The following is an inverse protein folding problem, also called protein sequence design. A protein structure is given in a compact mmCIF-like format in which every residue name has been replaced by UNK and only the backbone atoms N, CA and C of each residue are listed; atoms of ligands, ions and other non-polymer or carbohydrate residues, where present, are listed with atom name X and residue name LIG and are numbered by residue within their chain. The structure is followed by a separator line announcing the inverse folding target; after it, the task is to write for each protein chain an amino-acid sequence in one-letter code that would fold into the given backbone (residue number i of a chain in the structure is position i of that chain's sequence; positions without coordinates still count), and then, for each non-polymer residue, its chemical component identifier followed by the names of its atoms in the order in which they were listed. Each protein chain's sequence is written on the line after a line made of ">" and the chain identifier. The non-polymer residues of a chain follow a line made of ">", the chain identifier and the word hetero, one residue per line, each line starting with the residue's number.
data_IF_578545615079
#
_entry.id   IF_578545615079
#
_cell.length_a   1.000
_cell.length_b   1.000
_cell.length_c   1.000
_cell.angle_alpha   90.00
_cell.angle_beta   90.00
_cell.angle_gamma   90.00
#
_symmetry.space_group_name_H-M   'P 1'
#
loop_
_entity.id
_entity.type
_entity.pdbx_description
1 polymer ?
#
# COMPACT_ATOMS: atom_id res chain seq x y z
N UNK A 1 -3.22 19.86 -0.67
CA UNK A 1 -3.10 18.48 0.03
C UNK A 1 -2.71 18.56 1.49
N UNK A 2 -2.99 17.80 2.57
CA UNK A 2 -3.01 17.98 4.01
C UNK A 2 -1.08 16.88 3.91
N UNK A 3 -0.51 17.08 4.93
CA UNK A 3 0.18 16.35 5.27
C UNK A 3 -0.25 14.98 6.10
N UNK A 4 -0.18 14.37 6.16
CA UNK A 4 -0.09 12.84 6.21
C UNK A 4 1.27 12.12 7.37
N UNK A 5 1.44 11.78 8.54
CA UNK A 5 2.66 10.72 8.99
C UNK A 5 2.31 9.94 9.35
N UNK A 6 2.49 8.87 8.49
CA UNK A 6 2.24 7.39 9.04
C UNK A 6 2.63 6.90 9.91
N UNK A 7 3.73 7.67 10.85
CA UNK A 7 4.52 6.90 11.82
C UNK A 7 3.51 7.38 13.37
N UNK A 8 2.40 8.45 13.01
CA UNK A 8 1.79 8.74 13.78
C UNK A 8 0.43 7.99 14.34
N UNK A 9 0.36 7.25 13.65
CA UNK A 9 -0.18 5.58 14.00
C UNK A 9 0.11 4.51 14.06
N UNK A 10 0.17 3.51 15.10
CA UNK A 10 0.97 2.18 15.91
C UNK A 10 0.28 1.47 14.40
N UNK A 11 1.11 0.71 14.04
CA UNK A 11 1.07 -0.59 13.39
C UNK A 11 0.44 -1.66 14.09
N UNK A 12 -0.55 -2.17 13.49
CA UNK A 12 -1.84 -3.38 14.01
C UNK A 12 -2.58 -2.65 15.15
N UNK A 13 -2.82 -1.21 15.47
CA UNK A 13 -4.22 -0.66 16.24
C UNK A 13 -4.83 -0.22 15.47
N UNK A 14 -5.79 -0.10 16.16
CA UNK A 14 -7.30 0.55 15.21
C UNK A 14 -6.80 1.83 14.42
N UNK A 15 -7.34 2.96 13.40
CA UNK A 15 -6.82 3.62 12.87
C UNK A 15 -7.45 4.91 13.97
N UNK A 16 -6.40 5.80 13.64
CA UNK A 16 -6.53 7.23 14.50
C UNK A 16 -7.77 7.82 14.09
N UNK A 17 -8.15 9.20 15.05
CA UNK A 17 -9.44 9.98 14.06
C UNK A 17 -8.93 10.58 12.89
N UNK A 18 -7.48 10.73 12.90
CA UNK A 18 -6.98 11.60 11.87
C UNK A 18 -6.80 11.00 10.87
N UNK A 19 -6.91 9.41 10.48
CA UNK A 19 -6.42 8.73 9.38
C UNK A 19 -8.19 8.41 9.33
N UNK A 20 -8.90 8.03 9.70
CA UNK A 20 -10.28 7.58 9.31
C UNK A 20 -11.57 9.03 9.20
N UNK A 21 -10.72 10.61 9.31
CA UNK A 21 -11.37 12.00 9.17
C UNK A 21 -10.70 11.81 7.22
N UNK A 22 -9.98 11.48 6.71
CA UNK A 22 -9.77 11.13 5.09
C UNK A 22 -11.08 10.41 4.64
N UNK A 23 -10.96 10.99 3.66
CA UNK A 23 -12.41 10.71 2.74
C UNK A 23 -11.53 10.43 0.92
N UNK A 24 -12.22 9.40 0.65
CA UNK A 24 -12.03 8.78 -0.40
C UNK A 24 -12.35 10.06 -1.73
N UNK A 25 -11.08 10.48 -2.81
CA UNK A 25 -11.17 11.56 -3.57
C UNK A 25 -10.27 12.73 -3.26
N UNK A 26 -9.60 12.58 -1.87
CA UNK A 26 -8.89 13.57 -0.82
C UNK A 26 -7.33 13.37 -1.68
N UNK A 27 -6.57 14.02 -2.05
CA UNK A 27 -5.06 14.30 -2.32
C UNK A 27 -4.36 14.44 -0.69
N UNK A 28 -3.30 13.99 -0.93
CA UNK A 28 -2.70 13.95 0.69
C UNK A 28 -1.06 13.76 0.25
N UNK A 29 -0.31 14.17 1.07
CA UNK A 29 1.10 13.55 0.82
C UNK A 29 1.44 12.88 2.44
N UNK A 30 1.86 11.25 1.93
CA UNK A 30 2.91 10.78 2.92
C UNK A 30 3.88 11.32 3.29
N UNK A 31 4.22 10.56 4.85
CA UNK A 31 5.59 10.76 5.22
C UNK A 31 5.47 9.42 6.24
N UNK A 32 6.91 8.97 6.45
CA UNK A 32 7.39 8.10 7.45
C UNK A 32 7.43 6.44 7.24
N UNK A 33 7.49 5.68 7.79
CA UNK A 33 7.78 4.15 7.55
C UNK A 33 6.66 3.99 7.28
N UNK A 34 7.32 2.98 6.13
CA UNK A 34 6.50 1.49 5.39
C UNK A 34 7.19 0.41 4.83
N UNK A 35 6.33 -0.41 4.53
CA UNK A 35 6.91 -1.67 4.71
C UNK A 35 7.11 -2.30 2.60
N UNK A 36 7.98 -2.49 1.98
CA UNK A 36 7.46 -2.89 0.58
C UNK A 36 7.33 -4.19 0.83
N UNK A 37 6.09 -4.85 -0.19
CA UNK A 37 5.86 -5.63 0.23
C UNK A 37 5.06 -6.02 -1.30
N UNK A 38 4.83 -6.70 -1.92
CA UNK A 38 4.05 -7.24 -3.22
C UNK A 38 4.32 -8.76 -3.31
N UNK A 39 3.76 -9.54 -4.47
CA UNK A 39 3.13 -10.79 -4.59
C UNK A 39 4.02 -12.05 -3.89
N UNK A 40 4.96 -11.72 -4.19
CA UNK A 40 5.73 -13.18 -3.58
C UNK A 40 5.64 -13.40 -1.85
N UNK A 41 6.13 -11.43 -1.12
CA UNK A 41 6.04 -11.42 0.34
C UNK A 41 4.42 -12.25 0.77
N UNK A 42 3.05 -11.42 -0.06
CA UNK A 42 1.96 -11.85 0.26
C UNK A 42 1.76 -13.56 0.52
N UNK A 43 1.92 -13.95 -0.68
CA UNK A 43 1.99 -15.29 -1.00
C UNK A 43 2.65 -16.20 0.40
N UNK A 44 3.83 -15.77 0.63
CA UNK A 44 4.60 -16.21 1.98
C UNK A 44 3.74 -15.91 3.18
N UNK A 45 3.27 -14.56 3.19
CA UNK A 45 2.09 -14.16 4.25
C UNK A 45 0.83 -15.20 4.51
N UNK A 46 0.63 -15.56 3.27
CA UNK A 46 -0.90 -16.18 3.30
C UNK A 46 -0.41 -17.64 3.88
N UNK A 47 0.69 -18.05 3.32
CA UNK A 47 1.40 -19.41 3.31
C UNK A 47 1.66 -19.86 4.78
N UNK A 48 2.26 -18.67 5.57
CA UNK A 48 2.26 -18.61 7.21
C UNK A 48 1.00 -18.96 7.73
N UNK A 49 -0.10 -17.97 7.49
CA UNK A 49 -1.52 -18.07 8.25
C UNK A 49 -2.39 -19.21 7.97
N UNK A 50 -2.14 -20.07 6.67
CA UNK A 50 -2.71 -21.27 6.30
C UNK A 50 -1.88 -22.66 7.19
N UNK A 51 -0.65 -22.19 7.75
CA UNK A 51 0.24 -23.14 8.20
C UNK A 51 -0.10 -23.05 9.92
N UNK A 52 -0.94 -22.12 10.11
CA UNK A 52 -0.94 -21.30 11.81
C UNK A 52 0.06 -20.88 12.70
N UNK A 53 1.25 -20.41 11.56
CA UNK A 53 2.71 -19.73 12.25
C UNK A 53 1.86 -18.30 12.42
N UNK A 54 2.89 -17.54 13.09
CA UNK A 54 2.48 -15.85 13.43
C UNK A 54 3.08 -15.54 12.15
N UNK A 55 2.51 -14.41 11.78
CA UNK A 55 2.78 -13.19 11.01
C UNK A 55 4.33 -12.54 11.59
N UNK A 56 5.41 -12.25 10.96
CA UNK A 56 6.26 -11.17 10.84
C UNK A 56 5.50 -9.74 11.76
N UNK A 57 6.27 -9.05 12.47
CA UNK A 57 5.35 -8.04 12.97
C UNK A 57 5.46 -6.66 11.71
N UNK A 58 6.26 -6.83 11.24
CA UNK A 58 6.62 -6.12 10.19
C UNK A 58 5.14 -6.08 8.68
N UNK A 59 4.78 -6.98 9.33
CA UNK A 59 3.25 -6.94 8.51
C UNK A 59 2.33 -6.29 8.56
N UNK A 60 2.09 -5.51 10.31
CA UNK A 60 1.41 -4.78 10.79
C UNK A 60 1.58 -2.87 10.01
N UNK A 61 3.24 -2.84 9.74
CA UNK A 61 3.14 -1.36 9.49
C UNK A 61 2.39 -1.49 7.63
N UNK A 62 2.21 -0.03 7.50
CA UNK A 62 2.09 0.42 6.20
C UNK A 62 2.41 -0.06 5.01
N UNK A 63 2.24 -1.40 4.30
CA UNK A 63 2.11 -1.67 2.79
C UNK A 63 2.73 -1.06 1.95
N UNK A 64 4.03 -1.10 1.39
CA UNK A 64 3.65 -0.51 -0.15
C UNK A 64 4.22 -1.46 -0.89
N UNK A 65 2.97 -1.28 -1.92
CA UNK A 65 3.54 -2.15 -3.20
C UNK A 65 4.22 -1.59 -3.88
N UNK A 66 5.64 -1.85 -3.73
CA UNK A 66 6.60 -1.15 -4.39
C UNK A 66 7.86 -2.71 -4.54
N UNK A 67 8.45 -2.51 -5.58
CA UNK A 67 9.91 -2.80 -5.84
C UNK A 67 10.94 -2.04 -6.67
N UNK A 68 11.95 -1.49 -5.60
CA UNK A 68 13.14 -0.78 -6.40
C UNK A 68 14.16 -1.49 -7.20
N UNK A 69 14.23 -1.01 -8.14
CA UNK A 69 15.53 -1.21 -9.46
C UNK A 69 16.88 -1.58 -8.56
N UNK A 70 17.79 -1.91 -9.12
CA UNK A 70 19.56 -2.23 -8.22
C UNK A 70 19.57 -0.77 -8.11
N UNK A 71 19.99 -0.17 -7.16
CA UNK A 71 20.38 1.00 -6.11
C UNK A 71 22.07 1.30 -6.67
N UNK A 72 21.68 2.20 -7.39
CA UNK A 72 23.45 2.94 -7.69
C UNK A 72 23.83 3.29 -6.92
N UNK A 73 25.52 3.38 -7.06
CA UNK A 73 26.60 3.75 -5.75
C UNK A 73 25.98 5.25 -5.53
N UNK A 74 25.94 5.87 -4.19
CA UNK A 74 25.50 7.16 -3.34
C UNK A 74 24.13 6.92 -3.28
N UNK A 75 22.98 6.32 -4.15
CA UNK A 75 21.59 6.41 -3.87
C UNK A 75 20.97 5.85 -2.68
N UNK A 76 19.98 6.09 -1.69
CA UNK A 76 19.35 6.05 -0.82
C UNK A 76 18.33 4.34 -1.39
N UNK A 77 18.16 4.53 -2.61
CA UNK A 77 17.24 3.18 -3.47
C UNK A 77 17.16 3.17 -4.50
N UNK A 78 17.49 2.43 -5.73
CA UNK A 78 16.97 2.79 -7.04
C UNK A 78 15.68 2.99 -7.08
N UNK A 79 15.15 2.83 -8.48
CA UNK A 79 13.87 3.63 -8.94
C UNK A 79 12.88 2.71 -8.59
N UNK A 80 11.59 3.29 -7.77
CA UNK A 80 10.83 2.93 -6.84
C UNK A 80 9.40 3.44 -7.06
N UNK A 81 9.01 2.89 -8.22
CA UNK A 81 6.95 2.90 -8.69
C UNK A 81 6.47 2.30 -7.69
N UNK A 82 5.00 2.65 -7.53
CA UNK A 82 3.93 1.18 -6.85
C UNK A 82 3.73 0.69 -8.18
N UNK A 83 3.08 -0.40 -8.01
CA UNK A 83 2.93 -1.79 -8.41
C UNK A 83 1.33 -1.56 -8.08
N UNK A 84 0.76 -2.30 -9.54
CA UNK A 84 -1.00 -2.66 -9.32
C UNK A 84 -1.03 -3.22 -8.65
N UNK A 85 -2.24 -2.57 -7.78
CA UNK A 85 -2.50 -3.16 -5.93
C UNK A 85 -3.84 -4.40 -6.40
N UNK A 86 -4.19 -4.40 -7.49
CA UNK A 86 -5.47 -5.53 -7.57
C UNK A 86 -4.95 -6.74 -7.70
N UNK A 87 -3.59 -6.78 -7.90
CA UNK A 87 -2.87 -8.33 -7.78
C UNK A 87 -2.89 -8.72 -6.39
N UNK A 88 -2.98 -7.67 -5.22
CA UNK A 88 -3.01 -7.96 -3.82
C UNK A 88 -4.41 -8.30 -3.24
N UNK A 89 -5.22 -8.72 -4.23
CA UNK A 89 -6.84 -8.32 -3.61
C UNK A 89 -7.17 -9.78 -2.70
N UNK A 90 -6.88 -10.70 -3.02
CA UNK A 90 -6.60 -12.44 -2.79
C UNK A 90 -6.46 -12.16 -1.54
N UNK A 91 -5.64 -11.28 -0.83
CA UNK A 91 -4.75 -11.45 0.03
C UNK A 91 -5.50 -10.48 1.18
N UNK A 92 -6.17 -9.56 0.93
CA UNK A 92 -6.51 -8.23 1.73
C UNK A 92 -7.25 -8.96 3.25
N UNK A 93 -8.86 -9.37 3.22
CA UNK A 93 -9.25 -9.71 4.22
C UNK A 93 -8.86 -10.97 4.85
N UNK A 94 -8.67 -11.66 4.48
CA UNK A 94 -7.28 -12.95 5.36
C UNK A 94 -6.10 -11.73 6.32
N UNK A 95 -5.35 -11.36 5.59
CA UNK A 95 -4.40 -10.29 6.52
C UNK A 95 -4.66 -8.98 7.25
N UNK A 96 -5.74 -8.94 7.10
CA UNK A 96 -6.46 -7.30 7.96
C UNK A 96 -7.19 -7.91 8.94
N UNK A 97 -8.23 -9.21 9.01
CA UNK A 97 -8.51 -9.98 10.15
C UNK A 97 -7.29 -10.31 11.07
N UNK A 98 -6.39 -10.50 10.78
CA UNK A 98 -5.04 -10.90 11.83
C UNK A 98 -4.54 -9.46 11.88
N UNK A 99 -5.00 -8.21 11.59
CA UNK A 99 -4.26 -6.83 11.77
C UNK A 99 -3.13 -6.17 10.97
N UNK A 100 -2.84 -7.44 9.99
CA UNK A 100 -1.97 -7.00 9.12
C UNK A 100 -2.24 -6.16 8.02
N UNK A 101 -1.66 -5.10 7.21
CA UNK A 101 -2.51 -4.40 5.89
C UNK A 101 -2.85 -3.48 6.18
N UNK A 102 -3.26 -3.04 6.61
CA UNK A 102 -4.88 -2.07 7.47
C UNK A 102 -4.26 -0.78 6.63
N UNK A 103 -3.31 -0.09 6.41
CA UNK A 103 -2.96 0.99 5.05
C UNK A 103 -1.99 0.34 4.16
N UNK A 104 -2.38 0.44 3.30
CA UNK A 104 -1.94 -0.02 2.04
C UNK A 104 -1.49 1.23 0.98
N UNK A 105 -0.64 1.03 0.11
CA UNK A 105 0.06 1.81 -1.02
C UNK A 105 0.04 1.19 -2.30
N UNK A 106 -0.09 1.64 -3.28
CA UNK A 106 0.26 1.10 -4.68
C UNK A 106 -0.58 2.11 -5.71
N UNK A 107 -0.94 1.29 -6.87
CA UNK A 107 -1.43 2.33 -8.28
C UNK A 107 -2.46 1.32 -8.36
N UNK A 108 -3.35 1.86 -9.19
CA UNK A 108 -4.59 1.95 -9.70
C UNK A 108 -6.03 1.21 -8.71
N UNK A 109 -7.04 0.61 -9.61
CA UNK A 109 -8.04 0.83 -9.01
C UNK A 109 -8.05 -0.93 -8.01
N UNK A 110 -9.29 -1.03 -7.15
CA UNK A 110 -9.13 -2.36 -6.42
C UNK A 110 -10.20 -2.94 -6.56
N UNK A 111 -10.66 -4.15 -6.31
CA UNK A 111 -12.08 -4.63 -6.45
C UNK A 111 -12.71 -4.48 -5.15
N UNK A 112 -14.20 -4.72 -5.00
CA UNK A 112 -14.91 -4.38 -4.17
C UNK A 112 -14.74 -4.90 -2.78
N UNK A 113 -14.76 -5.78 -3.03
CA UNK A 113 -13.85 -6.82 -1.90
C UNK A 113 -12.27 -6.46 -0.93
N UNK A 114 -11.88 -5.46 -1.74
CA UNK A 114 -10.92 -4.70 -0.82
C UNK A 114 -11.44 -3.30 -0.16
N UNK A 115 -12.62 -2.61 -0.36
CA UNK A 115 -13.24 -2.01 0.05
C UNK A 115 -14.09 -2.48 1.33
N UNK A 116 -14.86 -3.95 1.16
CA UNK A 116 -15.51 -4.34 1.87
C UNK A 116 -14.55 -4.64 3.08
N UNK A 117 -13.53 -5.01 2.67
CA UNK A 117 -12.53 -6.03 4.06
C UNK A 117 -12.18 -4.56 4.93
N UNK A 118 -11.48 -3.16 3.95
CA UNK A 118 -11.18 -1.29 4.75
C UNK A 118 -12.57 -1.57 5.96
N UNK A 119 -13.65 -1.62 5.23
CA UNK A 119 -14.91 -1.34 5.84
C UNK A 119 -15.19 -2.15 7.50
N UNK A 120 -14.76 -3.75 7.25
CA UNK A 120 -14.96 -4.62 8.41
C UNK A 120 -14.16 -4.34 9.06
N UNK A 121 -12.65 -4.44 8.77
CA UNK A 121 -11.28 -4.34 9.55
C UNK A 121 -10.97 -3.04 9.85
N UNK A 122 -11.09 -2.02 9.48
CA UNK A 122 -10.65 -0.92 9.40
C UNK A 122 -9.02 -0.06 8.81
N UNK A 123 -9.43 -0.74 7.82
CA UNK A 123 -8.05 -0.17 6.21
C UNK A 123 -8.63 1.22 5.48
N UNK A 124 -7.24 1.03 4.73
CA UNK A 124 -7.34 2.28 4.02
C UNK A 124 -6.60 2.06 2.61
N UNK A 125 -6.82 2.73 1.60
CA UNK A 125 -5.87 2.22 0.22
C UNK A 125 -5.33 3.76 -0.15
N UNK A 126 -4.38 3.87 0.17
CA UNK A 126 -3.64 4.92 -0.98
C UNK A 126 -3.16 4.67 -2.32
N UNK A 127 -3.59 5.21 -3.00
CA UNK A 127 -3.19 5.35 -4.69
C UNK A 127 -1.99 6.57 -4.95
N UNK A 128 -0.48 5.77 -4.73
CA UNK A 128 0.21 6.59 -5.28
C UNK A 128 0.48 7.06 -6.53
N UNK A 129 1.17 8.15 -6.88
CA UNK A 129 1.07 7.93 -8.50
C UNK A 129 2.20 7.48 -9.30
N UNK A 130 2.01 6.66 -10.42
CA UNK A 130 2.75 5.51 -11.42
C UNK A 130 3.33 6.62 -12.46
N UNK A 131 4.49 6.04 -12.79
CA UNK A 131 5.26 6.68 -14.27
C UNK A 131 6.79 7.39 -13.88
N UNK A 132 6.33 7.79 -12.61
CA UNK A 132 7.92 8.90 -12.17
C UNK A 132 8.69 8.17 -10.85
N UNK A 133 8.70 6.55 -11.45
CA UNK A 133 10.04 5.86 -10.46
C UNK A 133 11.03 6.48 -10.02
N UNK A 134 12.00 7.34 -11.05
CA UNK A 134 13.33 7.43 -10.41
C UNK A 134 13.26 9.03 -9.78
N UNK A 135 11.90 9.62 -9.69
CA UNK A 135 11.54 10.89 -9.13
C UNK A 135 10.84 10.71 -7.73
N UNK A 136 10.31 9.64 -8.19
CA UNK A 136 9.58 8.81 -6.69
C UNK A 136 10.81 8.50 -5.60
N UNK A 137 12.00 7.89 -6.11
CA UNK A 137 12.93 7.29 -5.02
C UNK A 137 13.94 8.68 -4.95
N UNK A 138 14.29 9.76 -5.48
CA UNK A 138 15.24 10.27 -5.26
C UNK A 138 14.14 11.51 -4.31
N UNK A 139 12.95 12.12 -4.91
CA UNK A 139 12.69 13.17 -3.78
C UNK A 139 11.96 12.70 -3.12
N UNK A 140 11.11 11.46 -2.66
CA UNK A 140 10.47 10.59 -1.32
C UNK A 140 11.02 9.72 -0.75
N UNK A 141 12.28 9.30 -0.96
CA UNK A 141 12.97 8.33 0.01
C UNK A 141 13.66 8.65 0.77
N UNK A 142 13.67 8.74 1.97
CA UNK A 142 14.89 8.97 2.89
C UNK A 142 16.09 8.08 3.69
N UNK A 143 15.48 6.99 3.09
CA UNK A 143 16.28 5.83 3.97
C UNK A 143 15.48 4.88 3.69
N UNK A 144 16.42 3.28 2.79
CA UNK A 144 15.63 1.97 2.81
C UNK A 144 17.06 1.19 3.57
N UNK A 145 16.05 0.09 4.19
CA UNK A 145 16.81 -1.31 4.97
C UNK A 145 16.39 -2.55 4.42
N UNK A 146 16.95 -3.56 3.93
CA UNK A 146 16.67 -4.15 4.13
C UNK A 146 16.05 -5.55 4.90
N UNK A 147 15.04 -5.87 5.43
CA UNK A 147 14.23 -6.13 6.69
C UNK A 147 14.20 -7.83 6.68
N UNK A 148 13.70 -8.31 5.81
CA UNK A 148 13.09 -9.72 5.53
C UNK A 148 13.22 -10.25 4.19
N UNK A 149 13.35 -11.80 4.11
CA UNK A 149 12.99 -12.76 2.64
C UNK A 149 14.47 -12.06 1.76
N UNK A 150 15.66 -12.00 2.48
CA UNK A 150 16.53 -11.72 0.96
C UNK A 150 16.88 -11.86 -0.21
N UNK A 151 16.08 -13.73 -0.30
CA UNK A 151 16.28 -14.62 -1.83
C UNK A 151 14.78 -14.73 -2.35
N UNK A 152 14.31 -13.27 -1.90
CA UNK A 152 12.74 -13.05 -2.95
C UNK A 152 13.58 -11.62 -3.95
N UNK A 153 14.73 -11.47 -3.49
CA UNK A 153 15.45 -10.55 -4.80
C UNK A 153 14.55 -9.37 -4.49
N UNK A 154 13.83 -8.72 -5.66
CA UNK A 154 13.24 -7.34 -6.06
C UNK A 154 12.36 -7.48 -5.11
N UNK A 155 11.47 -8.34 -4.83
CA UNK A 155 10.81 -8.18 -4.10
C UNK A 155 11.06 -8.69 -2.51
N UNK A 156 11.92 -8.75 -2.52
CA UNK A 156 12.71 -8.70 -0.88
C UNK A 156 11.77 -7.75 0.40
N UNK A 157 11.62 -7.62 1.38
CA UNK A 157 11.23 -7.34 1.67
C UNK A 157 11.55 -5.76 2.46
N UNK A 158 11.23 -4.76 2.35
CA UNK A 158 12.24 -3.63 2.67
C UNK A 158 11.86 -2.40 3.24
N UNK A 159 12.25 -1.80 4.60
CA UNK A 159 11.31 -0.63 4.78
C UNK A 159 11.73 0.37 4.45
N UNK A 160 11.71 1.03 3.92
CA UNK A 160 11.88 2.64 3.69
C UNK A 160 10.85 3.81 4.48
N UNK A 161 12.06 4.94 3.84
CA UNK A 161 11.00 6.37 4.89
C UNK A 161 10.64 6.80 3.64
N UNK A 162 9.13 7.02 3.70
CA UNK A 162 8.95 8.11 3.03
C UNK A 162 9.05 9.57 3.47
N UNK A 163 8.79 10.59 2.47
CA UNK A 163 9.24 12.00 2.29
C UNK A 163 8.08 12.75 1.43
N UNK A 164 7.07 13.17 1.90
CA UNK A 164 5.89 14.22 1.24
C UNK A 164 5.03 13.43 0.14
N UNK A 165 5.15 11.94 0.10
CA UNK A 165 5.08 11.59 -1.15
C UNK A 165 3.54 11.67 -1.69
N UNK A 166 3.47 11.87 -2.90
CA UNK A 166 1.78 12.75 -3.12
C UNK A 166 0.85 11.47 -3.60
N UNK A 167 -0.25 11.30 -2.63
CA UNK A 167 -1.18 9.95 -3.22
C UNK A 167 -2.60 10.48 -3.31
N UNK A 168 -3.20 9.83 -3.79
CA UNK A 168 -5.09 9.81 -3.63
C UNK A 168 -5.06 8.89 -2.50
N UNK A 169 -6.11 8.99 -1.59
CA UNK A 169 -6.83 8.06 -0.35
C UNK A 169 -8.21 8.08 -1.81
N UNK A 170 -7.72 6.53 -2.26
CA UNK A 170 -8.51 5.54 -3.16
C UNK A 170 -9.73 5.21 -2.17
N UNK A 171 -9.33 4.61 -1.05
CA UNK A 171 -10.40 3.70 -0.07
C UNK A 171 -10.24 4.55 1.16
N UNK A 172 -11.55 4.81 1.47
CA UNK A 172 -11.31 5.34 3.02
C UNK A 172 -11.36 4.37 4.00
N UNK A 173 -11.79 4.96 5.71
CA UNK A 173 -12.18 4.01 6.51
C UNK A 173 -13.14 3.52 6.62
N UNK A 174 -14.14 4.11 5.66
CA UNK A 174 -15.47 3.82 5.56
C UNK A 174 -16.06 2.87 4.09
N UNK A 175 -14.96 2.43 3.79
CA UNK A 175 -15.53 1.52 2.29
C UNK A 175 -15.84 2.00 0.95
N UNK A 176 -15.88 3.59 1.23
CA UNK A 176 -15.95 4.22 0.51
C UNK A 176 -14.76 4.30 -0.88
N UNK A 177 -14.91 3.85 -1.97
CA UNK A 177 -14.13 3.53 -2.80
C UNK A 177 -14.31 4.89 -3.65
N UNK A 178 -13.16 5.39 -4.74
CA UNK A 178 -12.92 6.60 -4.99
C UNK A 178 -13.15 5.79 -6.88
N UNK A 179 -12.88 5.02 -6.96
CA UNK A 179 -12.42 4.65 -8.51
C UNK A 179 -13.74 4.30 -8.92
N UNK A 180 -14.72 3.58 -7.93
CA UNK A 180 -15.98 2.81 -8.59
C UNK A 180 -17.12 3.76 -8.57
N UNK A 181 -16.88 5.26 -7.83
CA UNK A 181 -17.50 6.21 -7.93
C UNK A 181 -17.56 7.17 -9.69
N UNK A 182 -16.59 6.99 -9.80
CA UNK A 182 -16.35 7.50 -11.34
C UNK A 182 -17.29 7.45 -12.26
N UNK A 183 -17.58 8.05 -13.27
CA UNK A 183 -18.28 7.48 -14.10
C UNK A 183 -17.58 6.71 -15.32
N UNK A 184 -18.69 5.43 -15.67
CA UNK A 184 -17.88 4.54 -16.65
C UNK A 184 -18.32 5.28 -17.75
N UNK A 185 -16.80 5.84 -18.23
CA UNK A 185 -16.44 6.39 -19.78
C UNK A 185 -16.74 5.14 -21.06
N UNK A 186 -17.08 3.80 -20.40
CA UNK A 186 -17.65 2.81 -21.43
C UNK A 186 -18.57 2.89 -22.41
N UNK A 187 -17.93 3.52 -23.50
CA UNK A 187 -19.22 3.66 -24.66
C UNK A 187 -19.95 1.87 -24.08
N UNK A 188 -21.44 2.76 -24.36
CA UNK A 188 -22.48 1.29 -24.54
C UNK A 188 -22.00 0.29 -25.10
N UNK A 189 -21.67 -1.08 -25.18
CA UNK A 189 -21.62 -1.82 -26.12
C UNK A 189 -22.84 -1.77 -27.00
N UNK A 190 -23.07 -1.20 -27.64
CA UNK A 190 -24.16 -1.58 -29.06
C UNK A 190 -24.18 -2.74 -29.27
N UNK A 191 -24.99 -3.77 -28.78
CA UNK A 191 -25.57 -4.85 -28.74
C UNK A 191 -25.47 -5.30 -30.72
N UNK A 192 -25.36 -6.56 -31.41
CA UNK A 192 -26.13 -6.06 -32.75
C UNK A 192 -27.29 -7.08 -32.54
#
# INVERSE_FOLDING_TARGET
>A
MPAVNLDDWTPGAPLTAALTDLRAGQLVRLSGSVILARDAAHARLRRLLAEGKSLPDWARFPLYYASPTETQEGCVIGSLGPTTARRMDGYVAELMQVGCGRLMLGKGERGTACAEACREHGGMYFAAVGGAAALGARDHVSAALLLDWPELGMEAVRRVTLKDLPALVAIDAQGNDYYNRLPTNAPEKETP
#
